data_IF_909730883137
#
_entry.id   IF_909730883137
#
_cell.length_a   1.000
_cell.length_b   1.000
_cell.length_c   1.000
_cell.angle_alpha   90.00
_cell.angle_beta   90.00
_cell.angle_gamma   90.00
#
_symmetry.space_group_name_H-M   'P 1'
#
loop_
_entity.id
_entity.type
_entity.pdbx_description
1 polymer ?
#
# COMPACT_ATOMS: atom_id res chain seq x y z
N UNK A 1 -11.77 1.91 12.90
CA UNK A 1 -11.34 2.21 11.45
C UNK A 1 -9.93 1.78 11.50
N UNK A 2 -9.48 1.27 10.04
CA UNK A 2 -8.26 1.41 9.92
C UNK A 2 -6.86 2.53 9.87
N UNK A 3 -5.47 2.23 10.05
CA UNK A 3 -4.79 3.47 10.30
C UNK A 3 -4.58 3.63 9.07
N UNK A 4 -4.26 4.78 8.71
CA UNK A 4 -4.06 5.38 7.38
C UNK A 4 -2.50 5.09 6.79
N UNK A 5 -2.57 4.59 5.56
CA UNK A 5 -0.87 4.13 4.95
C UNK A 5 -0.14 5.53 4.25
N UNK A 6 0.97 5.73 4.44
CA UNK A 6 1.33 6.44 4.01
C UNK A 6 2.97 6.05 2.55
N UNK A 7 3.02 7.21 1.82
CA UNK A 7 4.61 6.64 1.24
C UNK A 7 5.83 6.61 2.32
N UNK A 8 6.07 5.01 2.16
CA UNK A 8 7.13 4.36 2.57
C UNK A 8 6.17 3.25 3.35
N UNK A 9 5.38 3.22 3.48
CA UNK A 9 4.63 1.91 4.80
C UNK A 9 5.06 0.85 3.44
N UNK A 10 4.58 -0.45 4.46
CA UNK A 10 5.00 -1.94 3.69
C UNK A 10 3.80 -2.88 3.22
N UNK A 11 3.91 -3.68 2.32
CA UNK A 11 2.78 -4.36 2.59
C UNK A 11 3.54 -5.91 3.24
N UNK A 12 2.58 -7.12 3.21
CA UNK A 12 2.94 -7.89 4.31
C UNK A 12 3.33 -9.04 3.07
N UNK A 13 3.73 -8.45 1.70
CA UNK A 13 4.55 -10.11 0.89
C UNK A 13 3.25 -10.47 0.66
N UNK A 14 3.49 -11.67 -0.21
CA UNK A 14 2.97 -13.03 -0.74
C UNK A 14 3.34 -13.98 -1.28
N UNK A 15 3.42 -15.38 -0.52
CA UNK A 15 3.92 -16.79 -1.19
C UNK A 15 5.73 -16.14 -1.41
N UNK A 16 6.40 -16.54 -1.90
CA UNK A 16 7.84 -16.50 -2.42
C UNK A 16 8.34 -15.25 -1.83
N UNK A 17 7.30 -13.62 -2.02
CA UNK A 17 8.00 -12.37 -2.69
C UNK A 17 7.41 -11.93 -1.04
N UNK A 18 8.50 -10.99 -0.68
CA UNK A 18 8.79 -10.39 0.63
C UNK A 18 7.77 -8.95 0.12
N UNK A 19 8.05 -8.84 1.63
CA UNK A 19 7.34 -7.24 1.59
C UNK A 19 8.20 -6.01 1.11
N UNK A 20 7.50 -5.59 0.87
CA UNK A 20 8.18 -3.72 0.55
C UNK A 20 7.10 -2.87 0.68
N UNK A 21 7.95 -1.53 0.08
CA UNK A 21 7.28 -0.36 0.14
C UNK A 21 6.56 0.66 -0.84
N UNK A 22 5.68 1.29 -0.32
CA UNK A 22 4.74 1.81 -1.36
C UNK A 22 5.77 2.95 -1.75
N UNK A 23 5.49 3.46 -2.80
CA UNK A 23 6.42 4.27 -3.91
C UNK A 23 5.88 6.07 -4.29
N UNK A 24 4.46 5.64 -4.09
CA UNK A 24 4.13 6.99 -4.57
C UNK A 24 2.82 7.25 -3.13
N UNK A 25 2.70 8.79 -3.58
CA UNK A 25 1.49 9.36 -2.47
C UNK A 25 1.12 10.53 -3.12
N UNK A 26 -0.09 11.42 -2.31
CA UNK A 26 -0.47 12.38 -2.49
C UNK A 26 0.33 13.56 -2.82
N UNK A 27 0.75 14.24 -3.72
CA UNK A 27 1.44 16.02 -3.96
C UNK A 27 1.49 16.91 -2.98
N UNK A 28 -0.14 16.58 -1.90
CA UNK A 28 -0.28 17.86 -1.58
C UNK A 28 -0.91 17.66 -0.27
N UNK A 29 -1.03 16.18 -0.02
CA UNK A 29 -1.77 15.73 1.09
C UNK A 29 -0.80 14.79 1.92
N UNK A 30 -0.76 15.39 3.22
CA UNK A 30 -0.06 14.38 4.10
C UNK A 30 -0.34 13.58 5.44
N UNK A 31 0.31 12.90 5.74
CA UNK A 31 -0.29 12.45 6.94
C UNK A 31 0.73 11.60 8.34
N UNK A 32 1.19 12.63 9.19
CA UNK A 32 2.66 12.36 9.55
C UNK A 32 4.02 12.85 9.60
N UNK A 33 3.66 13.64 8.58
CA UNK A 33 4.36 14.35 7.35
C UNK A 33 4.94 13.43 6.12
N UNK A 34 4.82 12.48 5.90
CA UNK A 34 4.16 11.68 4.50
C UNK A 34 3.48 12.14 3.67
N UNK A 35 3.72 11.58 2.37
CA UNK A 35 2.22 11.48 1.56
C UNK A 35 1.40 10.36 1.76
N UNK A 36 0.24 10.99 1.94
CA UNK A 36 -0.87 9.97 1.94
C UNK A 36 -0.94 9.09 0.31
N UNK A 37 -0.57 7.66 0.67
CA UNK A 37 -1.03 6.39 -0.32
C UNK A 37 -2.88 6.23 -0.98
N UNK A 38 -2.76 6.24 -1.66
CA UNK A 38 -4.45 6.17 -2.19
C UNK A 38 -4.54 4.77 -3.34
N UNK A 39 -5.75 4.36 -3.18
CA UNK A 39 -5.63 3.84 -4.25
C UNK A 39 -5.13 3.97 -5.98
N UNK A 40 -4.59 3.16 -6.87
CA UNK A 40 -3.82 3.72 -7.75
C UNK A 40 -1.88 3.82 -7.57
N UNK A 41 -1.89 4.41 -6.50
CA UNK A 41 -0.55 4.30 -6.09
C UNK A 41 0.23 3.15 -6.11
N UNK A 42 1.81 3.61 -6.87
CA UNK A 42 2.82 2.23 -7.07
C UNK A 42 3.32 1.45 -5.70
N UNK A 43 3.77 0.40 -6.20
CA UNK A 43 4.40 -0.64 -4.87
C UNK A 43 5.32 -0.84 -5.66
N UNK A 44 6.37 -0.87 -4.71
CA UNK A 44 8.16 -1.17 -4.94
C UNK A 44 7.84 -3.03 -5.55
N UNK A 45 9.02 -3.07 -6.68
CA UNK A 45 8.67 -4.30 -7.14
C UNK A 45 9.59 -4.64 -6.20
N UNK A 46 8.77 -6.39 -5.88
CA UNK A 46 9.27 -7.49 -5.53
C UNK A 46 9.88 -9.05 -6.19
N UNK A 47 10.46 -9.65 -5.81
CA UNK A 47 11.12 -10.79 -6.69
C UNK A 47 10.89 -11.99 -5.82
N UNK A 48 10.82 -13.31 -6.91
CA UNK A 48 10.48 -14.22 -5.65
C UNK A 48 12.06 -14.74 -5.54
N UNK A 49 11.61 -15.18 -4.01
CA UNK A 49 13.26 -15.40 -3.43
C UNK A 49 13.60 -17.02 -3.68
N UNK A 50 12.46 -17.77 -4.13
CA UNK A 50 12.91 -19.32 -4.10
C UNK A 50 13.63 -19.50 -5.13
N UNK A 51 14.47 -20.74 -5.07
CA UNK A 51 15.22 -20.74 -5.89
C UNK A 51 15.15 -21.72 -6.88
N UNK A 52 14.17 -22.29 -6.84
CA UNK A 52 13.73 -24.04 -7.11
C UNK A 52 12.04 -23.43 -8.02
N UNK A 53 11.55 -22.69 -7.37
CA UNK A 53 10.12 -22.10 -8.36
C UNK A 53 10.14 -20.80 -9.05
N UNK A 54 10.93 -19.97 -9.47
CA UNK A 54 11.03 -18.47 -10.05
C UNK A 54 10.04 -18.13 -10.81
N UNK A 55 9.20 -17.50 -9.90
CA UNK A 55 7.90 -16.38 -10.43
C UNK A 55 8.17 -15.33 -10.90
N UNK A 56 9.74 -14.78 -10.96
CA UNK A 56 10.21 -13.52 -11.65
C UNK A 56 9.58 -12.33 -11.09
N UNK A 57 8.98 -11.60 -11.02
CA UNK A 57 9.79 -10.28 -10.54
C UNK A 57 8.29 -9.18 -10.73
N UNK A 58 7.25 -8.38 -9.88
CA UNK A 58 6.18 -7.67 -10.04
C UNK A 58 6.16 -6.70 -9.14
N UNK A 59 5.39 -5.64 -9.72
CA UNK A 59 5.43 -4.13 -8.98
C UNK A 59 3.80 -4.49 -8.93
N UNK A 60 2.65 -3.62 -8.40
CA UNK A 60 1.29 -3.53 -7.88
C UNK A 60 1.06 -1.99 -7.81
N UNK A 61 0.13 -1.50 -7.58
CA UNK A 61 -0.88 -0.67 -7.37
C UNK A 61 -2.08 -1.20 -6.05
N UNK A 62 -2.08 -0.05 -5.60
CA UNK A 62 -3.42 -0.05 -3.93
C UNK A 62 -4.61 -0.14 -4.80
N UNK A 63 -4.97 -1.47 -4.97
CA UNK A 63 -6.54 -1.81 -5.59
C UNK A 63 -7.53 -1.48 -4.47
N UNK A 64 -7.65 -1.18 -3.27
CA UNK A 64 -8.82 -1.26 -2.36
C UNK A 64 -8.27 -0.01 -1.59
N UNK A 65 -9.63 0.95 -0.96
CA UNK A 65 -9.54 2.10 0.04
C UNK A 65 -10.36 2.47 0.61
N UNK A 66 -10.69 3.20 1.38
CA UNK A 66 -11.95 3.99 2.06
C UNK A 66 -12.98 3.77 0.92
N UNK A 67 -14.20 3.89 1.62
CA UNK A 67 -15.12 4.09 0.38
C UNK A 67 -16.02 5.60 0.89
N UNK A 68 -15.23 6.49 1.71
CA UNK A 68 -15.62 7.42 2.35
C UNK A 68 -14.72 8.79 2.69
N UNK A 69 -13.13 8.12 1.97
CA UNK A 69 -13.02 8.94 2.85
C UNK A 69 -11.54 9.03 1.42
N UNK A 70 -11.62 10.47 0.69
CA UNK A 70 -11.04 10.59 -0.60
C UNK A 70 -9.97 11.37 -0.46
N UNK A 71 -8.83 11.67 -1.11
CA UNK A 71 -7.30 12.05 -1.44
C UNK A 71 -7.22 12.09 -2.58
N UNK A 72 -7.27 13.68 -3.42
CA UNK A 72 -7.05 14.40 -4.70
C UNK A 72 -8.12 13.13 -5.54
N UNK A 73 -8.99 13.18 -5.08
CA UNK A 73 -10.25 12.41 -5.77
C UNK A 73 -9.83 10.25 -5.62
N UNK A 74 -9.09 10.23 -5.05
CA UNK A 74 -8.91 8.58 -5.35
C UNK A 74 -9.48 8.44 -3.26
N UNK A 75 -9.80 6.64 -3.34
CA UNK A 75 -9.77 6.61 -1.75
C UNK A 75 -8.44 6.38 -1.47
N UNK A 76 -8.87 6.78 -0.18
CA UNK A 76 -7.56 7.02 1.02
C UNK A 76 -6.97 5.42 1.54
N UNK A 77 -5.76 5.09 1.09
CA UNK A 77 -5.72 3.61 1.83
C UNK A 77 -5.05 3.88 2.82
N UNK A 78 -5.26 2.48 3.39
CA UNK A 78 -5.47 1.88 4.67
C UNK A 78 -4.69 0.32 5.31
N UNK A 79 -4.29 0.17 6.50
CA UNK A 79 -4.17 -1.01 6.76
C UNK A 79 -5.01 -1.87 6.25
N UNK A 80 -4.08 -2.99 6.30
CA UNK A 80 -5.47 -4.20 5.03
C UNK A 80 -6.30 -4.17 3.88
N UNK A 81 -6.14 -3.07 3.34
CA UNK A 81 -6.57 -2.89 1.96
C UNK A 81 -5.90 -3.64 1.00
N UNK A 82 -6.18 -3.84 -0.29
CA UNK A 82 -5.15 -4.86 -1.15
C UNK A 82 -4.66 -4.27 -2.37
N UNK A 83 -3.69 -4.96 -2.18
CA UNK A 83 -2.70 -4.62 -2.94
C UNK A 83 -2.41 -5.53 -4.48
N UNK A 84 -2.79 -5.38 -5.92
CA UNK A 84 -3.37 -5.77 -6.79
C UNK A 84 -2.32 -6.83 -7.28
N UNK A 85 -0.96 -6.98 -6.76
CA UNK A 85 0.08 -8.15 -6.47
C UNK A 85 -0.23 -9.31 -5.85
N UNK A 86 -1.38 -9.09 -4.86
CA UNK A 86 -1.77 -10.10 -3.88
C UNK A 86 -1.39 -9.73 -2.39
N UNK A 87 -1.09 -8.64 -2.03
CA UNK A 87 -0.61 -8.57 -1.31
C UNK A 87 -1.66 -7.47 -0.54
N UNK A 88 -1.53 -7.54 1.12
CA UNK A 88 -2.20 -6.17 1.81
C UNK A 88 -1.08 -5.20 2.54
N UNK A 89 -1.89 -4.24 3.02
CA UNK A 89 -1.03 -2.86 3.31
C UNK A 89 -0.66 -3.64 4.92
N UNK A 90 0.30 -3.64 4.87
CA UNK A 90 0.90 -3.96 6.40
C UNK A 90 1.27 -2.69 7.74
N UNK A 91 0.86 -2.04 7.35
CA UNK A 91 2.20 -0.88 7.92
C UNK A 91 1.22 0.79 7.49
N UNK A 92 0.86 1.47 9.03
CA UNK A 92 0.44 3.11 8.22
C UNK A 92 0.27 3.63 9.77
N UNK A 93 -0.16 4.66 9.57
CA UNK A 93 -0.26 5.58 10.99
C UNK A 93 -0.84 5.03 12.37
N UNK A 94 0.48 5.70 13.76
CA UNK A 94 -0.47 5.62 14.52
C UNK A 94 -1.23 6.44 15.28
N UNK A 95 -1.63 7.04 14.54
CA UNK A 95 -2.59 7.99 15.30
C UNK A 95 -3.71 8.60 14.52
N UNK A 96 -3.80 7.68 13.06
CA UNK A 96 -4.98 9.13 11.83
C UNK A 96 -5.35 7.06 11.29
N UNK A 97 -6.50 7.51 11.32
CA UNK A 97 -7.80 6.64 11.01
C UNK A 97 -8.84 6.58 9.59
N UNK A 98 -9.11 6.38 8.82
CA UNK A 98 -10.11 6.35 8.21
C UNK A 98 -11.17 5.42 7.95
N UNK A 99 -12.12 5.12 7.98
CA UNK A 99 -13.47 4.50 7.98
C UNK A 99 -13.62 4.55 6.73
N UNK A 100 -14.94 3.39 6.41
CA UNK A 100 -15.65 3.19 4.71
C UNK A 100 -14.94 1.75 4.71
#
# INVERSE_FOLDING_TARGET
>A
MPAVTRLGDTCTGHECFPPRSSTEGSPNVFCNGLPVHRVGDGWAVHTCTHPEVPHGSHGGVLASGSSKVFVNGQPIGRIGDAVSCGSSVATGSSNVFAGG
#
